data_IF_151313036363
#
_entry.id   IF_151313036363
#
_cell.length_a   1.000
_cell.length_b   1.000
_cell.length_c   1.000
_cell.angle_alpha   90.00
_cell.angle_beta   90.00
_cell.angle_gamma   90.00
#
_symmetry.space_group_name_H-M   'P 1'
#
loop_
_entity.id
_entity.type
_entity.pdbx_description
1 polymer ?
#
# COMPACT_ATOMS: atom_id res chain seq x y z
N UNK A 1 -74.98 -10.18 4.39
CA UNK A 1 -74.12 -10.33 3.32
C UNK A 1 -72.69 -10.18 3.77
N UNK A 2 -71.01 -10.56 4.22
CA UNK A 2 -70.63 -10.37 4.60
C UNK A 2 -69.35 -9.59 3.79
N UNK A 3 -68.68 -8.43 4.51
CA UNK A 3 -67.76 -7.54 3.66
C UNK A 3 -66.66 -8.62 4.55
N UNK A 4 -65.76 -9.25 3.64
CA UNK A 4 -64.40 -9.75 4.17
C UNK A 4 -63.48 -10.29 2.48
N UNK A 5 -62.77 -8.94 2.43
CA UNK A 5 -61.95 -9.79 1.83
C UNK A 5 -60.73 -8.55 1.58
N UNK A 6 -60.90 -7.63 2.94
CA UNK A 6 -59.76 -6.73 3.15
C UNK A 6 -59.08 -7.42 4.31
N UNK A 7 -57.64 -7.58 3.89
CA UNK A 7 -56.41 -8.02 4.60
C UNK A 7 -55.53 -9.39 3.48
N UNK A 8 -54.47 -9.29 3.68
CA UNK A 8 -53.63 -9.76 3.79
C UNK A 8 -52.82 -9.75 1.94
N UNK A 9 -52.41 -8.80 1.65
CA UNK A 9 -51.62 -8.38 0.84
C UNK A 9 -51.08 -6.92 1.03
N UNK A 10 -50.42 -6.77 2.02
CA UNK A 10 -49.94 -5.67 2.83
C UNK A 10 -48.38 -6.42 3.58
N UNK A 11 -47.55 -7.28 3.39
CA UNK A 11 -46.67 -7.75 4.00
C UNK A 11 -45.52 -8.40 2.81
N UNK A 12 -44.81 -7.97 2.15
CA UNK A 12 -44.11 -8.40 1.31
C UNK A 12 -43.63 -7.82 0.08
N UNK A 13 -43.79 -6.64 0.12
CA UNK A 13 -42.08 -6.07 -1.23
C UNK A 13 -41.46 -5.25 -0.14
N UNK A 14 -41.64 -5.03 1.07
CA UNK A 14 -40.26 -4.30 2.09
C UNK A 14 -39.41 -4.74 2.80
N UNK A 15 -38.72 -5.97 1.89
CA UNK A 15 -37.48 -6.68 2.54
C UNK A 15 -36.30 -7.52 1.77
N UNK A 16 -36.35 -6.20 0.73
CA UNK A 16 -35.15 -6.30 0.27
C UNK A 16 -34.31 -5.10 -0.42
N UNK A 17 -34.46 -4.11 1.15
CA UNK A 17 -32.92 -3.12 1.27
C UNK A 17 -32.19 -4.00 2.27
N UNK A 18 -31.47 -5.10 1.62
CA UNK A 18 -30.61 -5.77 2.26
C UNK A 18 -29.44 -4.28 2.29
N UNK A 19 -29.23 -3.29 3.14
CA UNK A 19 -28.05 -2.54 3.81
C UNK A 19 -27.50 -3.17 3.33
N UNK A 20 -26.31 -3.28 2.42
CA UNK A 20 -25.07 -3.14 2.06
C UNK A 20 -24.37 -2.04 3.01
N UNK A 21 -24.37 -2.28 4.39
CA UNK A 21 -23.31 -1.63 4.95
C UNK A 21 -22.07 -2.41 4.58
N UNK A 22 -21.23 -2.30 3.68
CA UNK A 22 -20.02 -2.43 3.11
C UNK A 22 -19.58 -1.42 4.41
N UNK A 23 -19.28 -2.00 5.12
CA UNK A 23 -18.14 -1.61 6.11
C UNK A 23 -16.89 -1.15 5.08
N UNK A 24 -17.26 -0.53 5.03
CA UNK A 24 -16.00 0.69 4.33
C UNK A 24 -14.33 0.65 5.51
N UNK A 25 -14.23 -0.66 5.72
CA UNK A 25 -13.18 -0.20 6.42
C UNK A 25 -12.32 0.87 6.22
N UNK A 26 -12.31 2.15 6.92
CA UNK A 26 -11.25 3.13 6.55
C UNK A 26 -9.67 3.11 6.16
N UNK A 27 -9.60 2.87 4.94
CA UNK A 27 -8.50 2.26 3.95
C UNK A 27 -7.60 3.59 4.97
N UNK A 28 -6.16 2.83 5.33
CA UNK A 28 -4.98 3.21 5.86
C UNK A 28 -4.37 4.90 5.03
N UNK A 29 -4.22 5.76 5.89
CA UNK A 29 -3.00 6.86 5.38
C UNK A 29 -1.82 5.98 4.61
N UNK A 30 -1.82 6.67 3.36
CA UNK A 30 -0.10 6.36 2.55
C UNK A 30 0.76 7.26 3.56
N UNK A 31 1.31 6.43 4.59
CA UNK A 31 1.97 7.40 5.18
C UNK A 31 3.53 5.93 5.74
N UNK A 32 4.53 6.66 6.14
CA UNK A 32 5.86 5.96 6.28
C UNK A 32 5.37 5.04 7.40
N UNK A 33 5.08 5.29 8.07
CA UNK A 33 3.84 5.09 9.66
C UNK A 33 3.34 4.08 9.35
N UNK A 34 2.39 3.94 8.80
CA UNK A 34 1.83 2.95 8.08
C UNK A 34 1.78 1.59 7.73
N UNK A 35 2.99 2.39 6.66
CA UNK A 35 3.59 1.07 5.51
C UNK A 35 4.44 0.39 6.57
N UNK A 36 5.38 0.60 7.22
CA UNK A 36 5.38 -0.31 8.57
C UNK A 36 4.93 -0.73 9.14
N UNK A 37 3.88 0.17 9.72
CA UNK A 37 2.94 -1.37 10.63
C UNK A 37 1.92 -2.01 9.59
N UNK A 38 1.76 -1.94 8.50
CA UNK A 38 0.62 -2.51 7.92
C UNK A 38 1.27 -3.36 6.68
N UNK A 39 2.37 -3.43 6.07
CA UNK A 39 3.15 -4.22 4.95
C UNK A 39 4.09 -4.79 5.56
N UNK A 40 3.74 -6.09 5.16
CA UNK A 40 4.75 -7.88 5.43
C UNK A 40 5.66 -7.56 3.86
N UNK A 41 7.47 -6.92 4.24
CA UNK A 41 7.55 -7.24 2.84
C UNK A 41 8.01 -8.61 2.76
N UNK A 42 7.56 -9.29 1.32
CA UNK A 42 8.08 -10.88 1.11
C UNK A 42 6.56 -11.85 1.54
N UNK A 43 5.76 -11.04 1.66
CA UNK A 43 4.22 -11.63 2.27
C UNK A 43 3.23 -11.01 2.01
N UNK A 44 3.01 -9.38 1.76
CA UNK A 44 1.60 -8.82 1.33
C UNK A 44 1.77 -8.57 -0.17
N UNK A 45 0.42 -9.20 -0.41
CA UNK A 45 0.40 -9.08 -1.75
C UNK A 45 -0.23 -7.90 -2.12
N UNK A 46 -0.29 -7.48 -3.72
CA UNK A 46 -0.92 -6.84 -4.61
C UNK A 46 -2.31 -6.27 -3.80
N UNK A 47 -3.30 -7.30 -3.15
CA UNK A 47 -4.86 -7.46 -3.53
C UNK A 47 -4.71 -7.03 -1.94
N UNK A 48 -3.84 -7.57 -0.81
CA UNK A 48 -4.02 -7.07 0.47
C UNK A 48 -3.22 -5.62 0.36
N UNK A 49 -2.57 -5.02 -0.74
CA UNK A 49 -1.96 -3.59 -0.59
C UNK A 49 -3.05 -2.89 -1.44
N UNK A 50 -3.85 -3.09 -2.16
CA UNK A 50 -4.73 -2.67 -2.60
C UNK A 50 -5.98 -2.07 -1.51
N UNK A 51 -6.15 -3.11 -0.84
CA UNK A 51 -7.04 -3.22 0.62
C UNK A 51 -6.68 -2.07 1.63
N UNK A 52 -5.20 -1.98 1.55
CA UNK A 52 -4.89 -1.08 3.21
C UNK A 52 -4.81 0.19 1.81
N UNK A 53 -4.86 0.42 1.33
CA UNK A 53 -4.35 2.19 0.52
C UNK A 53 -5.14 2.20 -0.65
N UNK A 54 -5.73 1.51 -1.12
CA UNK A 54 -6.42 1.99 -2.17
C UNK A 54 -5.98 1.28 -3.50
N UNK A 55 -6.20 1.73 -4.82
CA UNK A 55 -5.97 1.49 -6.29
C UNK A 55 -4.75 2.32 -6.66
N UNK A 56 -3.61 1.75 -7.05
CA UNK A 56 -2.71 2.51 -7.30
C UNK A 56 -2.68 3.44 -7.90
N UNK A 57 -2.26 4.44 -8.48
CA UNK A 57 -2.32 5.63 -9.53
C UNK A 57 -1.96 5.27 -10.97
N UNK A 58 -0.86 4.38 -10.72
CA UNK A 58 0.28 3.78 -11.82
C UNK A 58 0.66 2.59 -11.15
N UNK A 59 0.28 1.38 -12.57
CA UNK A 59 1.33 0.31 -12.38
C UNK A 59 2.18 0.30 -13.37
N UNK A 60 2.89 -0.29 -13.39
CA UNK A 60 4.04 -0.47 -14.43
C UNK A 60 4.22 -2.27 -14.10
N UNK A 61 4.27 -3.06 -15.47
CA UNK A 61 4.81 -4.20 -15.76
C UNK A 61 5.63 -4.90 -16.66
N UNK A 62 6.52 -3.53 -16.88
CA UNK A 62 7.64 -4.09 -18.14
C UNK A 62 8.95 -4.00 -17.37
N UNK A 63 9.11 -5.19 -16.70
CA UNK A 63 9.94 -5.86 -15.90
C UNK A 63 11.76 -5.06 -16.74
N UNK A 64 11.93 -5.27 -17.33
CA UNK A 64 13.07 -4.33 -17.43
C UNK A 64 13.23 -2.49 -17.39
N UNK A 65 11.93 -1.66 -17.13
CA UNK A 65 11.74 -0.75 -17.34
C UNK A 65 11.65 -0.64 -15.60
N UNK A 66 11.08 -2.01 -14.72
CA UNK A 66 10.56 -1.40 -13.33
C UNK A 66 12.10 -1.85 -12.56
N UNK A 67 12.96 -2.73 -12.94
CA UNK A 67 13.86 -3.15 -12.65
C UNK A 67 15.52 -2.37 -13.01
N UNK A 68 15.21 -1.30 -14.43
CA UNK A 68 15.91 -0.05 -14.45
C UNK A 68 15.45 1.25 -13.42
N UNK A 69 14.31 1.37 -13.18
CA UNK A 69 13.69 2.22 -12.40
C UNK A 69 14.34 2.16 -11.06
N UNK A 70 14.57 0.50 -10.35
CA UNK A 70 14.78 0.20 -9.12
C UNK A 70 15.94 0.48 -8.88
N UNK A 71 17.17 0.32 -9.94
CA UNK A 71 18.62 0.07 -9.88
C UNK A 71 18.85 1.18 -10.16
N UNK A 72 18.48 2.13 -11.75
CA UNK A 72 18.83 3.76 -12.07
C UNK A 72 18.42 4.94 -10.76
N UNK A 73 17.67 4.57 -10.12
CA UNK A 73 17.19 5.16 -8.95
C UNK A 73 17.97 4.78 -7.55
N UNK A 74 19.25 4.48 -7.42
CA UNK A 74 20.13 4.44 -6.26
C UNK A 74 19.48 5.33 -5.22
N UNK A 75 18.83 4.72 -4.71
CA UNK A 75 18.01 5.60 -3.10
C UNK A 75 17.75 6.89 -3.74
N UNK A 76 16.06 6.88 -3.61
CA UNK A 76 15.46 8.32 -3.44
C UNK A 76 15.39 8.56 -2.22
N UNK A 77 16.49 10.04 -1.91
CA UNK A 77 17.27 10.22 -0.52
C UNK A 77 16.63 10.21 0.57
N UNK A 78 15.34 10.26 0.51
CA UNK A 78 14.19 9.63 1.69
C UNK A 78 14.07 8.02 2.19
N UNK A 79 13.77 7.47 0.97
CA UNK A 79 14.44 5.83 1.30
C UNK A 79 15.92 5.66 1.98
N UNK A 80 17.12 5.90 1.50
CA UNK A 80 18.32 6.32 2.17
C UNK A 80 18.54 6.65 3.30
N UNK A 81 17.83 7.72 3.87
CA UNK A 81 17.94 8.31 4.98
C UNK A 81 16.98 7.76 5.85
N UNK A 82 15.72 7.19 5.56
CA UNK A 82 15.11 6.14 6.46
C UNK A 82 16.07 4.63 6.50
N UNK A 83 16.43 4.24 5.72
CA UNK A 83 17.16 2.95 6.20
C UNK A 83 19.04 2.83 6.60
N UNK A 84 18.78 4.64 7.19
CA UNK A 84 20.12 4.55 8.03
C UNK A 84 19.19 4.68 9.16
N UNK A 85 18.40 5.08 9.52
CA UNK A 85 17.46 4.40 11.11
C UNK A 85 17.42 3.41 11.53
N UNK A 86 17.78 2.77 12.85
CA UNK A 86 17.76 1.74 13.35
C UNK A 86 16.56 1.51 13.45
N UNK A 87 15.89 2.76 13.85
CA UNK A 87 14.29 2.06 14.35
C UNK A 87 13.12 2.17 13.00
N UNK A 88 13.45 2.41 12.10
CA UNK A 88 13.02 2.03 11.29
C UNK A 88 13.10 0.52 10.51
N UNK A 89 14.26 -0.06 10.41
CA UNK A 89 14.78 -1.06 10.22
C UNK A 89 14.24 -2.20 11.02
N UNK A 90 14.13 -1.87 12.31
CA UNK A 90 13.71 -2.95 13.80
C UNK A 90 12.60 -2.65 13.44
N UNK A 91 11.70 -1.41 13.11
CA UNK A 91 9.73 -1.83 13.08
C UNK A 91 9.40 -2.57 11.76
N UNK A 92 10.40 -2.19 10.32
CA UNK A 92 9.83 -3.15 9.37
C UNK A 92 10.00 -4.84 9.49
N UNK A 93 8.83 -4.87 8.55
CA UNK A 93 8.37 -6.56 8.89
C UNK A 93 8.76 -7.23 7.37
N UNK A 94 9.59 -8.46 7.44
CA UNK A 94 10.45 -8.35 6.61
C UNK A 94 10.93 -10.35 6.58
N UNK A 95 10.22 -10.98 5.54
CA UNK A 95 10.71 -12.30 5.73
C UNK A 95 11.88 -12.33 4.81
N UNK A 96 13.01 -12.13 5.63
CA UNK A 96 14.32 -12.43 5.08
C UNK A 96 14.41 -13.48 4.17
N UNK A 97 14.08 -14.71 4.63
CA UNK A 97 14.73 -15.72 3.50
C UNK A 97 13.88 -15.95 2.30
N UNK A 98 12.49 -15.34 2.09
CA UNK A 98 11.80 -15.43 0.64
C UNK A 98 12.52 -13.58 0.35
N UNK A 99 12.80 -12.70 0.53
CA UNK A 99 13.12 -11.53 0.07
C UNK A 99 14.91 -12.39 -0.63
N UNK A 100 15.43 -13.30 0.42
CA UNK A 100 17.03 -13.18 -0.16
C UNK A 100 17.11 -13.87 -1.37
N UNK A 101 15.75 -14.83 -1.24
CA UNK A 101 15.78 -16.36 -2.37
C UNK A 101 15.50 -15.37 -3.83
N UNK A 102 14.36 -14.36 -4.09
CA UNK A 102 14.28 -13.36 -5.17
C UNK A 102 15.20 -13.24 -5.33
N UNK A 103 16.30 -12.16 -4.67
CA UNK A 103 17.07 -11.76 -5.45
C UNK A 103 18.17 -12.88 -6.07
N UNK A 104 18.42 -13.89 -5.02
CA UNK A 104 19.26 -15.33 -5.45
C UNK A 104 18.96 -15.56 -7.01
N UNK A 105 17.52 -15.71 -7.30
CA UNK A 105 16.96 -16.34 -7.90
C UNK A 105 17.01 -15.39 -9.35
N UNK A 106 16.84 -14.26 -9.41
CA UNK A 106 16.55 -13.46 -10.47
C UNK A 106 18.34 -12.52 -11.15
N UNK A 107 18.96 -12.25 -10.22
CA UNK A 107 20.21 -11.34 -10.33
C UNK A 107 19.93 -9.85 -10.41
N UNK A 108 19.67 -9.44 -11.89
CA UNK A 108 19.55 -7.99 -12.89
C UNK A 108 17.66 -7.81 -12.40
N UNK A 109 17.14 -8.62 -12.15
CA UNK A 109 15.78 -8.34 -12.53
C UNK A 109 14.94 -9.14 -11.42
N UNK A 110 15.40 -8.21 -10.37
CA UNK A 110 14.24 -9.08 -9.27
C UNK A 110 12.74 -8.87 -9.61
N UNK A 111 12.12 -7.85 -9.81
CA UNK A 111 10.85 -7.38 -9.83
C UNK A 111 9.97 -7.12 -11.46
N UNK A 112 8.62 -7.89 -11.21
CA UNK A 112 7.89 -7.57 -12.40
C UNK A 112 7.11 -6.61 -12.68
N UNK A 113 6.95 -5.74 -11.48
CA UNK A 113 5.88 -5.08 -11.44
C UNK A 113 6.63 -3.59 -10.64
N UNK A 114 6.16 -2.59 -10.56
CA UNK A 114 5.78 -1.46 -9.07
C UNK A 114 4.89 -0.76 -9.68
N UNK A 115 3.89 -0.79 -8.31
CA UNK A 115 2.62 0.01 -8.05
C UNK A 115 3.32 1.61 -7.43
N UNK A 116 2.59 2.34 -8.11
CA UNK A 116 2.97 3.47 -7.56
C UNK A 116 1.73 4.36 -6.75
N UNK A 117 1.81 4.78 -5.53
CA UNK A 117 0.97 5.87 -4.89
C UNK A 117 1.42 7.14 -4.61
N UNK A 118 -0.01 8.05 -4.52
CA UNK A 118 0.70 9.45 -3.99
C UNK A 118 -0.56 9.92 -3.22
N UNK A 119 -0.18 10.42 -2.14
CA UNK A 119 -1.11 11.05 -0.83
C UNK A 119 -0.71 12.22 -0.88
N UNK A 120 -1.34 13.07 -0.63
CA UNK A 120 -1.23 14.61 -0.39
C UNK A 120 -1.61 14.66 1.39
N UNK A 121 -1.24 13.48 2.11
CA UNK A 121 -0.98 13.27 3.92
C UNK A 121 0.09 12.30 3.91
N UNK A 122 1.26 12.07 3.21
CA UNK A 122 2.31 11.86 3.01
C UNK A 122 3.01 12.52 3.47
N UNK A 123 3.04 14.10 2.36
CA UNK A 123 4.35 14.95 2.38
C UNK A 123 5.12 14.71 1.62
N UNK A 124 5.01 13.15 0.90
CA UNK A 124 6.00 12.84 -0.22
C UNK A 124 5.64 12.74 -1.83
N UNK A 125 6.24 12.90 -2.82
CA UNK A 125 6.00 13.09 -4.04
C UNK A 125 4.95 11.93 -4.64
N UNK A 126 5.66 10.47 -4.30
CA UNK A 126 5.06 9.28 -4.93
C UNK A 126 5.64 8.28 -3.37
N UNK A 127 5.32 6.79 -3.66
CA UNK A 127 5.82 5.97 -2.63
C UNK A 127 5.35 4.93 -3.75
N UNK A 128 6.45 4.02 -4.00
CA UNK A 128 6.64 2.69 -5.37
C UNK A 128 6.85 1.70 -4.33
N UNK A 129 5.95 0.64 -4.35
CA UNK A 129 5.85 -0.48 -4.04
C UNK A 129 6.27 -1.54 -5.22
N UNK A 130 7.46 -2.27 -5.11
CA UNK A 130 8.36 -3.03 -6.30
C UNK A 130 7.82 -4.78 -5.81
N UNK A 131 7.33 -5.21 -6.68
CA UNK A 131 6.63 -6.55 -6.65
C UNK A 131 7.05 -7.78 -7.51
N UNK A 132 7.24 -8.74 -7.18
CA UNK A 132 7.64 -9.83 -7.69
C UNK A 132 6.01 -10.68 -7.76
N UNK A 133 6.05 -11.74 -8.35
CA UNK A 133 4.65 -12.65 -8.12
C UNK A 133 3.37 -12.29 -6.99
N UNK A 134 3.38 -10.81 -7.95
CA UNK A 134 1.69 -10.33 -6.71
C UNK A 134 2.37 -9.95 -5.16
N UNK A 135 3.49 -10.20 -4.68
CA UNK A 135 4.13 -10.25 -3.47
C UNK A 135 4.94 -8.60 -3.63
N UNK A 136 4.64 -7.74 -2.47
CA UNK A 136 5.45 -6.23 -2.08
C UNK A 136 6.93 -7.51 -1.50
N UNK A 137 8.18 -6.83 -2.12
CA UNK A 137 8.95 -7.28 -1.86
C UNK A 137 10.20 -5.50 -1.22
N UNK A 138 9.78 -4.38 -1.99
CA UNK A 138 10.28 -3.13 -1.40
C UNK A 138 9.86 -2.11 -1.39
N UNK A 139 10.12 -0.87 -0.71
CA UNK A 139 9.45 0.04 -1.35
C UNK A 139 10.56 0.99 -1.30
N UNK A 140 10.13 2.41 -2.21
CA UNK A 140 10.98 3.82 -2.54
C UNK A 140 9.79 4.63 -2.31
N UNK A 141 10.69 5.53 -1.03
CA UNK A 141 9.66 6.33 -0.91
C UNK A 141 10.35 7.42 -1.67
N UNK A 142 9.68 8.76 -2.24
CA UNK A 142 9.88 10.15 -3.26
C UNK A 142 10.03 10.83 -2.71
N UNK A 143 10.47 12.13 -3.07
CA UNK A 143 11.05 13.55 -2.59
C UNK A 143 10.03 13.98 -1.73
N UNK A 144 10.13 15.04 -0.49
CA UNK A 144 9.38 15.21 0.38
C UNK A 144 9.06 16.82 -0.41
N UNK A 145 7.76 17.03 -0.17
CA UNK A 145 7.01 18.21 -1.43
C UNK A 145 6.03 19.15 -0.05
N UNK A 146 6.02 18.39 1.09
CA UNK A 146 5.65 19.29 2.27
C UNK A 146 5.75 18.57 3.54
N UNK A 147 6.91 19.51 4.48
CA UNK A 147 7.87 18.92 5.28
C UNK A 147 6.70 19.87 6.33
N UNK A 148 5.63 20.44 6.32
CA UNK A 148 4.95 20.45 7.49
C UNK A 148 3.87 19.09 7.85
N UNK A 149 3.62 18.52 6.72
CA UNK A 149 3.11 17.11 6.73
C UNK A 149 3.86 15.87 7.09
N UNK A 150 5.28 16.16 6.16
CA UNK A 150 6.24 15.25 6.82
C UNK A 150 6.74 14.92 8.41
N UNK A 151 6.77 16.07 8.98
CA UNK A 151 6.89 16.10 10.06
C UNK A 151 6.21 15.26 11.15
N UNK A 152 4.77 15.09 10.78
CA UNK A 152 3.54 14.29 11.67
C UNK A 152 3.87 12.96 11.53
N UNK A 153 4.40 12.66 10.42
CA UNK A 153 4.84 11.01 10.30
C UNK A 153 6.38 10.57 11.54
N UNK A 154 6.19 9.62 11.79
CA UNK A 154 6.91 9.28 13.22
C UNK A 154 8.51 8.88 12.59
N UNK A 155 8.71 8.46 10.74
CA UNK A 155 10.40 8.23 10.73
C UNK A 155 10.32 9.27 9.49
N UNK A 156 9.33 10.07 9.16
CA UNK A 156 10.00 10.94 8.32
C UNK A 156 10.42 12.66 9.31
N UNK A 157 9.79 12.80 10.26
CA UNK A 157 10.06 13.68 11.02
C UNK A 157 11.89 12.94 11.59
N UNK A 158 12.33 12.27 11.80
CA UNK A 158 13.58 11.73 12.15
C UNK A 158 14.58 11.85 10.84
N UNK A 159 14.34 12.40 9.54
CA UNK A 159 15.37 12.51 8.95
C UNK A 159 15.24 14.07 8.43
N UNK A 160 14.46 14.63 8.83
CA UNK A 160 14.01 16.25 8.70
C UNK A 160 14.70 17.24 9.89
N UNK A 161 15.03 16.55 10.85
CA UNK A 161 15.53 16.96 12.13
C UNK A 161 17.32 17.32 11.92
#
# INVERSE_FOLDING_TARGET
MSKSFLKFTLLGVLSIFMIACTNDEKRSELTVSNIVKKIYFAKTTTTELEEIFGAPQKVVKNSEKVNDTYFLISSGEVTDKLNQLNIYIEASKIDMNDYNKQFDDTEDNPFDSYYQYSSRRSGLKYVRFYIADRVVYDVEYGPITDESIAKKDRYLRQILD
#
